data_IF_757745579994
#
_entry.id   IF_757745579994
#
_cell.length_a   1.000
_cell.length_b   1.000
_cell.length_c   1.000
_cell.angle_alpha   90.00
_cell.angle_beta   90.00
_cell.angle_gamma   90.00
#
_symmetry.space_group_name_H-M   'P 1'
#
loop_
_entity.id
_entity.type
_entity.pdbx_description
1 polymer ?
#
# COMPACT_ATOMS: atom_id res chain seq x y z
N UNK A 1 -4.47 -14.87 16.22
CA UNK A 1 -4.34 -14.46 14.83
C UNK A 1 -3.25 -14.11 13.88
N UNK A 2 -2.19 -14.58 12.76
CA UNK A 2 -1.58 -14.13 12.36
C UNK A 2 -1.44 -13.29 10.96
N UNK A 3 -1.85 -12.24 11.19
CA UNK A 3 -1.59 -11.46 10.07
C UNK A 3 -0.32 -11.24 9.37
N UNK A 4 -0.33 -11.51 8.39
CA UNK A 4 0.87 -11.40 7.47
C UNK A 4 1.01 -10.23 6.66
N UNK A 5 2.43 -9.49 6.73
CA UNK A 5 3.06 -8.48 6.20
C UNK A 5 2.53 -8.32 5.18
N UNK A 6 2.28 -8.59 3.96
CA UNK A 6 1.37 -8.67 2.64
C UNK A 6 -0.11 -8.61 3.14
N UNK A 7 -0.79 -8.59 4.07
CA UNK A 7 -2.16 -8.57 4.17
C UNK A 7 -2.15 -6.92 4.78
N UNK A 8 -1.21 -6.92 5.62
CA UNK A 8 -1.33 -5.49 6.53
C UNK A 8 -0.82 -4.48 5.66
N UNK A 9 0.20 -4.35 5.21
CA UNK A 9 0.81 -3.50 4.08
C UNK A 9 -0.36 -3.26 2.53
N UNK A 10 -1.21 -4.18 2.46
CA UNK A 10 -2.04 -3.57 1.24
C UNK A 10 -3.16 -3.12 1.98
N UNK A 11 -3.67 -3.41 2.97
CA UNK A 11 -4.61 -2.30 4.08
C UNK A 11 -4.13 -1.13 4.04
N UNK A 12 -3.02 -0.95 4.32
CA UNK A 12 -2.67 0.47 4.92
C UNK A 12 -2.54 1.27 4.01
N UNK A 13 -1.98 0.59 2.37
CA UNK A 13 -1.86 1.27 1.10
C UNK A 13 -3.62 1.40 0.75
N UNK A 14 -4.34 0.59 1.04
CA UNK A 14 -5.50 0.85 0.33
C UNK A 14 -6.06 2.05 1.34
N UNK A 15 -6.02 1.90 3.01
CA UNK A 15 -6.37 3.13 3.51
C UNK A 15 -5.93 4.77 3.22
N UNK A 16 -4.65 4.43 3.04
CA UNK A 16 -3.85 5.77 2.21
C UNK A 16 -4.32 6.37 0.89
N UNK A 17 -5.00 5.31 0.20
CA UNK A 17 -5.72 5.85 -1.32
C UNK A 17 -6.90 6.07 -1.03
N UNK A 18 -7.75 5.76 0.06
CA UNK A 18 -9.18 5.69 0.10
C UNK A 18 -9.30 7.45 1.10
N UNK A 19 -8.13 8.29 1.74
CA UNK A 19 -7.90 9.23 2.11
C UNK A 19 -8.61 10.49 1.46
N UNK A 20 -8.04 10.60 -0.04
CA UNK A 20 -8.50 11.19 -1.23
C UNK A 20 -8.71 10.91 -2.18
N UNK A 21 -9.95 10.20 -2.41
CA UNK A 21 -9.90 9.20 -3.88
C UNK A 21 -10.42 10.07 -5.19
N UNK A 22 -10.00 11.02 -5.17
CA UNK A 22 -9.50 11.85 -6.39
C UNK A 22 -8.27 12.41 -6.28
N UNK A 23 -7.36 12.06 -5.52
CA UNK A 23 -5.86 12.09 -5.69
C UNK A 23 -4.70 11.41 -5.98
N UNK A 24 -4.32 11.12 -7.64
CA UNK A 24 -3.33 9.96 -7.24
C UNK A 24 -2.06 10.07 -6.49
N UNK A 25 -1.88 9.13 -6.13
CA UNK A 25 -0.32 8.33 -4.84
C UNK A 25 0.70 7.65 -5.84
N UNK A 26 1.45 8.05 -5.66
CA UNK A 26 2.48 7.29 -6.05
C UNK A 26 2.82 6.12 -5.09
N UNK A 27 3.31 4.69 -5.99
CA UNK A 27 3.61 3.89 -4.83
C UNK A 27 4.90 4.35 -3.49
N UNK A 28 5.83 5.18 -3.95
CA UNK A 28 6.88 5.60 -3.13
C UNK A 28 6.28 6.88 -2.37
N UNK A 29 5.11 7.55 -2.64
CA UNK A 29 4.22 8.26 -1.30
C UNK A 29 4.20 7.75 -0.19
N UNK A 30 3.37 6.53 -0.63
CA UNK A 30 2.60 4.98 0.38
C UNK A 30 3.50 4.84 1.15
N UNK A 31 4.76 4.27 0.20
CA UNK A 31 5.83 4.03 1.17
C UNK A 31 6.44 4.38 2.15
N UNK A 32 6.62 5.49 1.70
CA UNK A 32 7.53 6.70 2.77
C UNK A 32 6.63 6.90 3.85
N UNK A 33 5.11 7.17 3.24
CA UNK A 33 3.85 7.76 4.58
C UNK A 33 3.45 6.48 5.49
N UNK A 34 4.09 5.34 4.78
CA UNK A 34 3.47 4.44 6.12
C UNK A 34 4.80 3.67 6.52
N UNK A 35 6.09 3.53 6.16
CA UNK A 35 7.37 3.55 6.28
C UNK A 35 7.51 1.62 5.74
N UNK A 36 7.10 1.46 4.64
CA UNK A 36 7.08 0.75 4.09
C UNK A 36 7.70 0.65 2.99
N UNK A 37 8.91 -1.00 3.31
CA UNK A 37 9.81 -1.28 1.92
C UNK A 37 8.88 -0.84 0.51
N UNK A 38 9.53 -0.29 -0.13
CA UNK A 38 9.47 0.08 -1.78
C UNK A 38 9.14 -1.28 -2.89
N UNK A 39 9.93 -2.17 -2.54
CA UNK A 39 10.18 -3.16 -3.56
C UNK A 39 9.09 -4.03 -2.95
N UNK A 40 8.71 -4.37 -1.84
CA UNK A 40 7.45 -4.83 -1.43
C UNK A 40 6.29 -4.37 -1.89
N UNK A 41 5.73 -2.77 -1.27
CA UNK A 41 4.15 -2.15 -1.47
C UNK A 41 4.53 -2.47 -3.12
N UNK A 42 5.49 -2.22 -3.99
CA UNK A 42 4.82 -1.84 -5.35
C UNK A 42 4.76 -3.66 -6.14
N UNK A 43 5.27 -4.68 -5.11
CA UNK A 43 4.92 -6.55 -5.45
C UNK A 43 3.05 -6.32 -5.25
N UNK A 44 2.74 -6.06 -3.87
CA UNK A 44 1.83 -5.83 -3.34
C UNK A 44 0.59 -5.30 -3.97
N UNK A 45 0.49 -3.47 -4.12
CA UNK A 45 -0.20 -2.94 -5.12
C UNK A 45 -0.13 -3.59 -6.54
N UNK A 46 0.92 -4.35 -7.37
CA UNK A 46 0.49 -4.95 -8.15
C UNK A 46 0.14 -6.21 -8.73
N UNK A 47 -0.17 -6.76 -7.33
CA UNK A 47 -1.06 -7.77 -7.30
C UNK A 47 -2.82 -7.41 -6.86
N UNK A 48 -3.11 -6.16 -6.11
CA UNK A 48 -4.25 -5.83 -5.56
C UNK A 48 -4.78 -4.89 -7.01
N UNK A 49 -4.41 -5.00 -8.52
CA UNK A 49 -4.62 -4.62 -9.22
C UNK A 49 -5.15 -5.14 -10.05
N UNK A 50 -5.00 -6.52 -9.94
CA UNK A 50 -5.24 -7.92 -11.00
C UNK A 50 -6.97 -7.98 -10.28
#
# INVERSE_FOLDING_TARGET
>A
MHISAKADYATRALLELAREPGRPLTCEAIASSQEIPFRFLKSVVGELRR
#
